data_IF_522563768310
#
_entry.id   IF_522563768310
#
_cell.length_a   1.000
_cell.length_b   1.000
_cell.length_c   1.000
_cell.angle_alpha   90.00
_cell.angle_beta   90.00
_cell.angle_gamma   90.00
#
_symmetry.space_group_name_H-M   'P 1'
#
loop_
_entity.id
_entity.type
_entity.pdbx_description
1 polymer ?
#
# COMPACT_ATOMS: atom_id res chain seq x y z
N UNK A 1 -15.52 -85.31 -19.72
CA UNK A 1 -14.71 -84.20 -19.78
C UNK A 1 -15.00 -83.08 -19.84
N UNK A 2 -15.54 -82.11 -19.22
CA UNK A 2 -16.13 -81.05 -19.35
C UNK A 2 -15.17 -79.86 -18.77
N UNK A 3 -14.39 -78.94 -20.13
CA UNK A 3 -13.34 -78.11 -19.57
C UNK A 3 -13.87 -76.60 -19.37
N UNK A 4 -13.88 -76.03 -17.65
CA UNK A 4 -13.98 -74.96 -17.52
C UNK A 4 -13.47 -73.25 -17.76
N UNK A 5 -13.71 -72.98 -18.59
CA UNK A 5 -12.86 -71.66 -19.25
C UNK A 5 -13.15 -70.72 -18.18
N UNK A 6 -11.92 -70.29 -17.41
CA UNK A 6 -12.00 -69.29 -16.50
C UNK A 6 -11.68 -68.03 -17.31
N UNK A 7 -12.24 -66.84 -17.23
CA UNK A 7 -12.36 -65.38 -17.54
C UNK A 7 -11.58 -64.79 -16.72
N UNK A 8 -10.74 -63.84 -17.00
CA UNK A 8 -10.05 -62.86 -15.81
C UNK A 8 -11.13 -61.74 -15.84
N UNK A 9 -11.35 -61.54 -15.22
CA UNK A 9 -11.94 -59.83 -14.90
C UNK A 9 -10.80 -58.93 -14.63
N UNK A 10 -10.19 -58.36 -15.67
CA UNK A 10 -9.74 -56.76 -15.60
C UNK A 10 -10.30 -55.94 -15.09
N UNK A 11 -10.13 -55.52 -13.51
CA UNK A 11 -10.81 -54.00 -12.47
C UNK A 11 -9.80 -53.15 -13.26
N UNK A 12 -10.26 -52.37 -14.28
CA UNK A 12 -9.90 -51.10 -14.64
C UNK A 12 -10.07 -49.77 -13.56
N UNK A 13 -8.88 -49.74 -12.69
CA UNK A 13 -8.99 -48.50 -11.75
C UNK A 13 -8.92 -47.02 -12.50
N UNK A 14 -10.08 -46.39 -13.00
CA UNK A 14 -10.09 -45.19 -13.36
C UNK A 14 -9.40 -43.92 -11.98
N UNK A 15 -8.12 -43.55 -12.24
CA UNK A 15 -7.72 -42.33 -11.76
C UNK A 15 -8.82 -41.34 -11.63
N UNK A 16 -9.24 -40.90 -11.22
CA UNK A 16 -10.04 -39.62 -11.27
C UNK A 16 -9.11 -38.56 -10.67
N UNK A 17 -8.00 -38.05 -11.82
CA UNK A 17 -7.06 -36.73 -11.55
C UNK A 17 -7.80 -35.39 -11.10
N UNK A 18 -7.91 -35.22 -9.98
CA UNK A 18 -8.64 -34.21 -9.68
C UNK A 18 -7.52 -32.47 -9.82
N UNK A 19 -7.72 -32.17 -11.11
CA UNK A 19 -7.60 -31.09 -11.50
C UNK A 19 -7.42 -30.19 -10.17
N UNK A 20 -6.73 -29.64 -9.27
CA UNK A 20 -6.74 -28.04 -8.29
C UNK A 20 -6.80 -27.50 -9.34
N UNK A 21 -7.95 -26.63 -9.61
CA UNK A 21 -7.77 -25.40 -10.25
C UNK A 21 -6.80 -24.10 -9.30
N UNK A 22 -5.89 -23.88 -9.70
CA UNK A 22 -4.95 -23.10 -9.27
C UNK A 22 -6.16 -21.67 -9.54
N UNK A 23 -6.21 -21.21 -8.34
CA UNK A 23 -6.96 -19.98 -7.71
C UNK A 23 -6.26 -18.78 -8.75
N UNK A 24 -6.57 -18.06 -9.36
CA UNK A 24 -5.60 -17.27 -10.62
C UNK A 24 -5.42 -16.24 -9.00
N UNK A 25 -4.21 -15.88 -9.24
CA UNK A 25 -3.12 -14.91 -8.96
C UNK A 25 -4.30 -13.31 -9.26
N UNK A 26 -4.90 -12.54 -8.51
CA UNK A 26 -5.87 -11.26 -9.18
C UNK A 26 -4.99 -9.94 -9.84
N UNK A 27 -4.26 -10.56 -10.28
CA UNK A 27 -2.79 -9.63 -10.98
C UNK A 27 -3.60 -8.37 -11.49
N UNK A 28 -4.69 -8.27 -12.20
CA UNK A 28 -5.82 -7.13 -13.08
C UNK A 28 -5.77 -6.55 -12.06
N UNK A 29 -5.94 -6.46 -10.44
CA UNK A 29 -6.28 -5.71 -9.47
C UNK A 29 -4.87 -4.82 -9.14
N UNK A 30 -3.96 -5.32 -9.39
CA UNK A 30 -2.51 -4.80 -8.61
C UNK A 30 -2.36 -3.20 -9.73
N UNK A 31 -2.56 -2.31 -8.63
CA UNK A 31 -1.94 -0.98 -8.94
C UNK A 31 -0.70 -0.33 -8.65
N UNK A 32 -0.25 -1.32 -7.74
CA UNK A 32 1.38 -0.61 -7.83
C UNK A 32 1.62 -1.77 -6.93
N UNK A 33 3.36 -2.07 -6.96
CA UNK A 33 4.07 -3.11 -6.07
C UNK A 33 5.55 -2.25 -6.35
N UNK A 34 6.17 -2.79 -4.67
CA UNK A 34 7.35 -2.63 -4.63
C UNK A 34 7.75 -3.64 -3.51
N UNK A 35 9.26 -3.89 -4.01
CA UNK A 35 10.16 -4.74 -3.51
C UNK A 35 11.02 -4.10 -2.62
N UNK A 36 11.15 -4.59 -1.28
CA UNK A 36 12.49 -3.92 -0.70
C UNK A 36 12.68 -4.76 0.62
N UNK A 37 14.01 -4.96 1.38
CA UNK A 37 13.99 -5.85 2.26
C UNK A 37 14.30 -4.92 3.72
N UNK A 38 12.59 -4.79 4.64
CA UNK A 38 11.80 -3.47 5.39
C UNK A 38 12.62 -4.23 6.96
N UNK A 39 12.61 -5.52 6.88
CA UNK A 39 13.11 -5.88 8.08
C UNK A 39 14.44 -6.14 8.46
N UNK A 40 15.06 -6.12 7.10
CA UNK A 40 16.67 -6.24 7.63
C UNK A 40 17.19 -7.40 7.97
N UNK A 41 16.72 -8.61 7.00
CA UNK A 41 17.27 -10.00 7.17
C UNK A 41 17.76 -10.42 5.81
N UNK A 42 18.00 -9.65 5.16
CA UNK A 42 18.64 -9.42 3.81
C UNK A 42 18.13 -10.48 2.75
N UNK A 43 16.43 -10.44 2.63
CA UNK A 43 15.74 -10.59 1.91
C UNK A 43 14.68 -9.68 1.38
N UNK A 44 14.16 -9.94 0.30
CA UNK A 44 13.23 -9.06 -0.54
C UNK A 44 11.83 -9.71 0.29
N UNK A 45 11.40 -8.40 0.78
CA UNK A 45 9.54 -8.00 1.33
C UNK A 45 8.93 -7.84 -0.32
N UNK A 46 7.45 -7.95 -0.07
CA UNK A 46 6.60 -7.26 -1.24
C UNK A 46 5.79 -6.70 -0.42
N UNK A 47 5.54 -5.06 -1.15
CA UNK A 47 4.05 -4.70 -0.83
C UNK A 47 3.62 -4.57 -2.24
N UNK A 48 2.00 -4.50 -2.15
CA UNK A 48 0.93 -4.53 -3.11
C UNK A 48 0.14 -3.22 -2.85
N UNK A 49 -0.32 -2.75 -3.61
CA UNK A 49 -1.63 -1.54 -3.87
C UNK A 49 -2.56 -2.52 -4.45
N UNK A 50 -4.09 -2.86 -4.25
CA UNK A 50 -4.81 -3.30 -4.64
C UNK A 50 -6.23 -2.96 -4.90
N UNK A 51 -7.19 -3.09 -6.04
CA UNK A 51 -8.05 -2.27 -5.82
C UNK A 51 -9.17 -3.34 -5.78
N UNK A 52 -10.27 -2.78 -4.50
CA UNK A 52 -11.61 -3.62 -4.21
C UNK A 52 -12.06 -4.72 -5.40
N UNK A 53 -12.82 -5.64 -4.96
CA UNK A 53 -12.81 -7.19 -5.62
C UNK A 53 -14.54 -6.45 -6.63
N UNK A 54 -14.92 -5.34 -5.99
CA UNK A 54 -16.56 -4.87 -6.42
C UNK A 54 -16.04 -3.18 -7.09
N UNK A 55 -17.00 -2.19 -8.28
CA UNK A 55 -16.38 -1.61 -8.45
C UNK A 55 -17.59 -0.43 -7.53
N UNK A 56 -17.46 -0.76 -6.32
CA UNK A 56 -17.36 0.39 -5.70
C UNK A 56 -16.98 1.73 -5.56
N UNK A 57 -17.25 2.35 -4.73
CA UNK A 57 -16.26 3.86 -4.90
C UNK A 57 -15.75 2.98 -3.16
N UNK A 58 -14.68 2.35 -3.37
CA UNK A 58 -14.18 1.91 -2.10
C UNK A 58 -12.25 1.91 -2.70
N UNK A 59 -11.80 2.92 -1.58
CA UNK A 59 -10.58 2.65 -1.44
C UNK A 59 -9.64 1.68 -1.63
N UNK A 60 -8.48 1.71 -2.45
CA UNK A 60 -7.33 0.77 -2.59
C UNK A 60 -7.02 -0.03 -1.52
N UNK A 61 -6.51 -1.15 -1.66
CA UNK A 61 -6.04 -1.76 0.26
C UNK A 61 -4.58 -2.15 -0.27
N UNK A 62 -3.80 -1.35 0.94
CA UNK A 62 -2.31 -1.83 1.23
C UNK A 62 -1.94 -3.17 1.84
N UNK A 63 -1.22 -4.38 1.07
CA UNK A 63 -0.76 -4.84 2.08
C UNK A 63 0.55 -5.36 1.39
N UNK A 64 1.22 -5.30 2.58
CA UNK A 64 2.84 -5.75 2.95
C UNK A 64 3.43 -7.01 3.57
N UNK A 65 4.23 -7.97 2.84
CA UNK A 65 4.05 -9.25 2.71
C UNK A 65 5.94 -9.32 3.62
N UNK A 66 6.22 -9.84 4.47
CA UNK A 66 7.88 -10.32 5.18
C UNK A 66 7.88 -11.30 4.71
N UNK A 67 9.26 -11.57 3.87
CA UNK A 67 9.75 -12.86 3.76
C UNK A 67 10.40 -13.68 4.74
N UNK A 68 9.67 -15.06 4.82
CA UNK A 68 10.17 -16.04 5.80
C UNK A 68 11.41 -17.02 5.57
N UNK A 69 12.70 -16.57 5.40
CA UNK A 69 13.86 -17.26 5.10
C UNK A 69 13.82 -18.76 5.49
N UNK A 70 13.31 -19.08 6.40
CA UNK A 70 13.10 -20.43 6.84
C UNK A 70 11.84 -21.52 6.30
N UNK A 71 11.12 -20.77 5.37
CA UNK A 71 10.12 -21.17 4.61
C UNK A 71 9.88 -20.87 3.74
N UNK A 72 11.00 -20.14 2.89
CA UNK A 72 10.85 -19.73 1.70
C UNK A 72 9.28 -19.21 0.71
N UNK A 73 8.66 -18.28 1.91
CA UNK A 73 7.20 -17.77 1.50
C UNK A 73 6.94 -16.32 2.08
N UNK A 74 6.42 -15.89 1.58
CA UNK A 74 5.58 -14.16 2.11
C UNK A 74 4.62 -14.68 3.18
N UNK A 75 4.88 -13.68 4.04
CA UNK A 75 3.53 -13.54 5.20
C UNK A 75 3.49 -12.65 5.29
N UNK A 76 2.04 -12.40 5.04
CA UNK A 76 1.46 -11.09 5.68
C UNK A 76 2.02 -10.13 6.83
N UNK A 77 2.43 -9.50 6.85
CA UNK A 77 2.77 -8.49 7.57
C UNK A 77 1.76 -7.56 8.31
N UNK A 78 1.41 -6.42 6.90
CA UNK A 78 0.50 -5.92 7.17
C UNK A 78 -0.95 -5.76 6.69
N UNK A 79 -2.09 -5.35 6.35
CA UNK A 79 -3.57 -5.29 5.85
C UNK A 79 -3.90 -4.23 5.97
N UNK A 80 -3.79 -3.40 5.43
CA UNK A 80 -5.01 -1.88 5.48
C UNK A 80 -5.83 -2.04 3.87
N UNK A 81 -7.14 -3.05 4.08
CA UNK A 81 -7.98 -2.55 3.59
C UNK A 81 -8.45 -1.98 3.40
N UNK A 82 -9.30 -0.98 2.06
CA UNK A 82 -9.88 0.09 1.25
C UNK A 82 -9.52 1.75 2.00
N UNK A 83 -7.94 1.74 2.34
CA UNK A 83 -7.46 3.06 3.00
C UNK A 83 -6.70 3.96 1.94
N UNK A 84 -6.29 3.30 1.03
CA UNK A 84 -5.52 4.69 0.15
C UNK A 84 -6.11 5.08 -1.66
N UNK A 85 -6.89 6.14 -1.03
CA UNK A 85 -7.53 6.80 -2.21
C UNK A 85 -6.68 6.74 -3.51
N UNK A 86 -7.12 6.50 -4.33
CA UNK A 86 -6.69 6.94 -6.23
C UNK A 86 -7.58 5.78 -6.64
N UNK A 87 -7.41 6.11 -8.40
CA UNK A 87 -7.92 5.45 -9.29
C UNK A 87 -6.84 5.73 -10.32
N UNK A 88 -6.88 3.77 -10.50
CA UNK A 88 -6.17 3.60 -12.32
C UNK A 88 -6.92 4.01 -13.45
N UNK A 89 -7.93 4.45 -13.25
CA UNK A 89 -8.76 5.15 -14.49
C UNK A 89 -9.07 6.37 -15.10
N UNK A 90 -8.47 7.23 -13.85
CA UNK A 90 -7.85 8.75 -13.94
C UNK A 90 -6.12 9.32 -13.92
N UNK A 91 -5.77 9.48 -14.68
CA UNK A 91 -4.65 9.76 -14.74
C UNK A 91 -4.16 10.59 -13.61
N UNK A 92 -3.09 10.45 -12.83
CA UNK A 92 -3.17 11.43 -12.13
C UNK A 92 -3.62 11.30 -10.53
N UNK A 93 -3.80 10.27 -10.40
CA UNK A 93 -4.63 9.55 -9.23
C UNK A 93 -3.82 7.94 -8.89
N UNK A 94 -3.38 7.84 -9.54
CA UNK A 94 -2.91 6.40 -9.30
C UNK A 94 -1.78 6.50 -8.44
N UNK A 95 -2.15 5.52 -6.90
CA UNK A 95 -1.41 5.47 -6.11
C UNK A 95 0.65 4.51 -6.33
N UNK A 96 1.12 5.34 -5.66
CA UNK A 96 2.32 4.78 -5.89
C UNK A 96 3.10 3.99 -4.67
N UNK A 97 3.81 2.99 -5.25
CA UNK A 97 4.96 2.34 -3.74
C UNK A 97 6.71 2.56 -4.07
N UNK A 98 7.26 3.03 -3.84
CA UNK A 98 8.33 3.19 -3.70
C UNK A 98 9.68 2.43 -2.43
N UNK A 99 10.10 1.58 -2.68
CA UNK A 99 11.28 1.15 -2.02
C UNK A 99 12.59 2.02 -1.45
N UNK A 100 12.88 2.46 -0.33
CA UNK A 100 14.03 3.58 -0.39
C UNK A 100 15.33 2.67 -0.11
N UNK A 101 16.00 3.10 -0.39
CA UNK A 101 17.34 2.53 0.05
C UNK A 101 17.65 2.59 1.33
N UNK A 102 16.95 3.51 2.66
CA UNK A 102 17.29 3.58 3.80
C UNK A 102 16.60 1.90 5.02
N UNK A 103 15.72 1.36 3.81
CA UNK A 103 14.82 0.31 4.71
C UNK A 103 13.48 0.89 4.64
N UNK A 104 12.84 2.21 4.13
CA UNK A 104 11.74 2.56 4.29
C UNK A 104 10.71 1.85 3.30
N UNK A 105 9.88 2.25 3.08
CA UNK A 105 8.35 2.33 2.06
C UNK A 105 7.85 3.70 1.88
N UNK A 106 7.51 4.41 0.77
CA UNK A 106 6.50 4.89 0.50
C UNK A 106 5.84 5.09 0.09
N UNK A 107 4.63 5.03 0.40
CA UNK A 107 3.09 5.16 0.12
C UNK A 107 2.78 6.36 -0.55
N UNK A 108 2.33 6.38 -1.58
CA UNK A 108 2.31 7.38 -2.08
C UNK A 108 0.71 7.79 -2.78
N UNK A 109 -0.33 8.76 -2.26
CA UNK A 109 -1.58 9.12 -2.62
C UNK A 109 -2.03 10.71 -3.41
N UNK A 110 -2.14 10.72 -4.79
CA UNK A 110 -2.48 11.95 -5.31
C UNK A 110 -3.57 12.45 -5.75
N UNK A 111 -4.15 13.78 -6.76
CA UNK A 111 -4.46 14.13 -6.92
C UNK A 111 -4.15 15.55 -7.99
N UNK A 112 -3.73 14.88 -8.99
CA UNK A 112 -3.12 15.49 -10.14
C UNK A 112 -3.93 16.58 -11.51
N UNK A 113 -5.36 15.90 -11.43
CA UNK A 113 -5.80 16.00 -12.87
C UNK A 113 -7.70 16.63 -12.40
N UNK A 114 -7.56 16.00 -11.26
CA UNK A 114 -9.27 16.61 -10.77
C UNK A 114 -9.69 17.20 -9.97
N UNK A 115 -10.73 18.07 -10.24
CA UNK A 115 -11.45 19.21 -9.35
C UNK A 115 -10.26 20.33 -9.22
N UNK A 116 -10.61 21.45 -8.24
CA UNK A 116 -9.77 22.48 -8.12
C UNK A 116 -8.56 22.43 -7.43
N UNK A 117 -8.68 21.37 -6.31
CA UNK A 117 -7.33 21.13 -5.16
C UNK A 117 -6.73 19.81 -6.04
N UNK A 118 -5.46 20.07 -6.12
CA UNK A 118 -3.77 19.25 -6.96
C UNK A 118 -3.65 19.03 -5.22
N UNK A 119 -3.35 17.98 -5.07
CA UNK A 119 -2.25 17.35 -4.12
C UNK A 119 -1.63 16.30 -3.97
N UNK A 120 -0.53 15.95 -3.24
CA UNK A 120 0.39 14.84 -3.43
C UNK A 120 0.59 14.57 -1.92
N UNK A 121 0.28 13.75 -1.28
CA UNK A 121 0.53 12.67 -0.14
C UNK A 121 1.74 11.44 -0.19
N UNK A 122 2.71 11.74 1.21
CA UNK A 122 3.57 10.18 0.95
C UNK A 122 3.66 9.99 2.51
N UNK A 123 3.29 8.85 2.86
CA UNK A 123 3.45 8.19 4.13
C UNK A 123 4.83 7.73 4.23
N UNK A 124 5.89 8.02 4.97
CA UNK A 124 7.30 6.76 4.77
C UNK A 124 6.95 5.93 5.84
N UNK A 125 6.45 5.05 5.59
CA UNK A 125 6.59 3.85 6.45
C UNK A 125 8.13 3.10 6.90
N UNK A 126 7.96 2.87 8.21
CA UNK A 126 9.59 2.01 8.40
C UNK A 126 8.93 0.67 9.44
N UNK A 127 9.72 -0.25 9.29
CA UNK A 127 9.34 -1.60 10.63
C UNK A 127 10.23 -1.33 11.21
N UNK A 128 9.61 -1.32 12.51
CA UNK A 128 10.42 -1.11 13.50
C UNK A 128 9.16 -2.22 15.17
N UNK A 129 10.47 -2.57 15.39
CA UNK A 129 9.88 -3.13 17.02
C UNK A 129 8.70 -4.39 16.56
N UNK A 130 9.12 -5.41 15.36
CA UNK A 130 8.25 -6.33 14.48
C UNK A 130 6.87 -5.77 13.62
N UNK A 131 6.81 -4.26 13.87
CA UNK A 131 5.71 -3.83 13.17
C UNK A 131 5.85 -2.74 12.50
N UNK A 132 5.17 -2.51 11.55
CA UNK A 132 5.13 -1.19 10.19
C UNK A 132 4.61 0.56 11.25
N UNK A 133 4.81 1.05 10.89
CA UNK A 133 4.68 2.35 11.07
C UNK A 133 5.03 3.53 10.72
N UNK A 134 3.89 4.40 10.96
CA UNK A 134 4.47 5.72 9.89
C UNK A 134 5.07 6.32 10.71
N UNK A 135 6.70 6.78 9.72
CA UNK A 135 7.99 7.89 10.45
C UNK A 135 7.90 9.11 9.99
N UNK A 136 7.18 9.36 8.95
CA UNK A 136 7.01 10.46 8.12
C UNK A 136 5.77 10.90 7.43
N UNK A 137 5.38 11.76 7.67
CA UNK A 137 4.29 12.41 6.59
C UNK A 137 4.58 13.76 5.66
N UNK A 138 4.33 13.54 4.09
CA UNK A 138 4.90 14.61 3.34
C UNK A 138 3.66 14.58 2.76
N UNK A 139 3.42 16.34 2.55
CA UNK A 139 2.01 16.81 1.56
C UNK A 139 2.37 18.04 0.83
N UNK A 140 2.19 18.03 -0.44
CA UNK A 140 1.66 19.38 -1.04
C UNK A 140 0.56 19.36 -1.60
N UNK A 141 0.11 20.64 -2.08
CA UNK A 141 -1.16 21.25 -2.88
C UNK A 141 -1.13 22.06 -3.02
N UNK A 142 -2.10 22.83 -3.57
CA UNK A 142 -2.71 23.94 -4.56
C UNK A 142 -3.94 24.05 -4.51
N UNK A 143 -4.55 24.92 -4.71
CA UNK A 143 -5.92 25.02 -5.18
C UNK A 143 -6.19 26.20 -6.89
N UNK A 144 -6.32 24.91 -7.73
CA UNK A 144 -6.69 26.08 -9.22
C UNK A 144 -6.81 27.55 -9.30
N UNK A 145 -7.89 27.80 -8.47
CA UNK A 145 -8.82 28.96 -8.50
C UNK A 145 -8.15 29.97 -7.87
N UNK A 146 -7.34 29.34 -6.69
CA UNK A 146 -7.11 30.12 -5.22
C UNK A 146 -5.32 31.17 -5.94
N UNK A 147 -5.58 32.18 -6.21
CA UNK A 147 -4.05 32.89 -6.11
C UNK A 147 -3.89 33.70 -5.08
N UNK A 148 -2.08 33.87 -5.22
CA UNK A 148 -1.85 35.00 -4.10
C UNK A 148 -1.93 36.32 -4.62
N UNK A 149 -1.24 37.28 -4.81
CA UNK A 149 -1.39 38.24 -4.64
C UNK A 149 -0.21 39.17 -5.97
N UNK A 150 0.44 37.97 -6.83
CA UNK A 150 1.35 37.87 -7.68
C UNK A 150 0.93 37.43 -8.69
N UNK A 151 -0.60 37.00 -8.36
CA UNK A 151 -1.44 35.92 -9.47
C UNK A 151 -0.74 34.14 -9.69
N UNK A 152 -0.14 33.73 -8.72
CA UNK A 152 0.86 32.54 -8.69
C UNK A 152 -0.81 31.95 -7.42
N UNK A 153 -0.61 30.07 -7.76
CA UNK A 153 -1.51 29.13 -7.18
C UNK A 153 -0.86 29.36 -5.95
N UNK A 154 -1.82 29.47 -4.79
CA UNK A 154 -1.71 29.38 -3.03
C UNK A 154 -0.90 27.67 -3.31
N UNK A 155 0.14 27.59 -2.39
CA UNK A 155 0.08 26.64 -2.39
C UNK A 155 0.31 26.46 -0.99
N UNK A 156 0.60 24.79 -1.24
CA UNK A 156 -0.01 24.20 0.86
C UNK A 156 1.23 22.92 0.80
N UNK A 157 2.27 23.05 1.82
CA UNK A 157 3.13 22.28 2.04
C UNK A 157 3.44 21.73 3.45
N UNK A 158 3.66 20.73 3.61
CA UNK A 158 4.01 19.61 5.00
C UNK A 158 5.45 18.72 5.55
N UNK A 159 6.22 19.02 6.31
CA UNK A 159 7.03 17.77 6.36
C UNK A 159 7.32 17.39 7.78
N UNK A 160 6.52 16.81 7.79
CA UNK A 160 6.79 15.98 9.18
C UNK A 160 7.09 14.72 9.36
N UNK A 161 8.64 14.58 10.69
CA UNK A 161 9.02 13.41 11.30
C UNK A 161 7.63 13.15 12.49
N UNK A 162 7.05 12.00 12.16
CA UNK A 162 5.98 11.54 12.65
C UNK A 162 6.68 11.01 14.25
N UNK A 163 7.84 10.71 14.41
CA UNK A 163 8.59 9.81 15.42
C UNK A 163 8.98 10.98 16.37
N UNK A 164 9.48 12.24 15.84
CA UNK A 164 10.08 13.34 16.73
C UNK A 164 8.55 14.42 16.83
N UNK A 165 7.76 14.13 16.30
CA UNK A 165 7.29 15.39 15.77
C UNK A 165 7.28 16.56 15.35
N UNK A 166 8.80 16.91 15.20
CA UNK A 166 9.48 18.03 14.16
C UNK A 166 9.31 18.22 12.42
N UNK A 167 8.78 19.00 12.09
CA UNK A 167 8.42 19.21 10.79
C UNK A 167 8.71 21.04 10.40
N UNK A 168 8.08 21.52 9.05
CA UNK A 168 7.61 22.26 8.67
C UNK A 168 6.40 22.75 7.61
N UNK A 169 5.84 23.13 8.26
CA UNK A 169 4.44 23.60 7.22
C UNK A 169 4.44 24.88 6.87
N UNK A 170 4.25 25.25 5.26
CA UNK A 170 4.77 26.04 4.60
C UNK A 170 5.88 27.35 5.00
N UNK A 171 7.07 26.28 4.98
CA UNK A 171 8.43 26.74 5.16
C UNK A 171 8.25 26.98 6.63
N UNK A 172 7.55 26.99 7.77
CA UNK A 172 7.32 27.56 8.94
C UNK A 172 7.75 26.21 9.76
N UNK A 173 8.20 26.11 10.87
CA UNK A 173 8.42 25.45 11.95
C UNK A 173 7.30 25.06 12.29
N UNK A 174 7.22 23.69 12.54
CA UNK A 174 5.73 23.09 13.41
C UNK A 174 6.05 22.00 13.75
N UNK A 175 5.85 21.84 15.56
CA UNK A 175 6.18 20.54 16.48
C UNK A 175 4.75 20.17 17.09
N UNK A 176 4.20 19.00 16.79
CA UNK A 176 2.95 18.01 16.95
C UNK A 176 3.70 17.00 18.29
N UNK A 177 3.00 16.46 18.68
CA UNK A 177 3.12 15.46 20.10
C UNK A 177 4.17 14.08 18.77
N UNK A 178 5.20 14.19 19.07
CA UNK A 178 6.18 12.70 19.08
C UNK A 178 4.80 11.27 19.17
N UNK A 179 5.04 10.32 18.27
CA UNK A 179 4.20 9.46 18.28
C UNK A 179 4.82 7.99 17.73
N UNK A 180 4.34 6.96 18.03
CA UNK A 180 4.40 5.80 17.65
C UNK A 180 3.54 4.95 16.99
N UNK A 181 3.09 5.41 15.90
CA UNK A 181 1.87 5.45 15.00
C UNK A 181 1.86 3.81 14.32
N UNK A 182 1.02 3.11 14.84
CA UNK A 182 1.21 1.27 13.53
C UNK A 182 0.61 2.11 12.18
N UNK A 183 1.08 1.68 11.38
CA UNK A 183 0.56 2.05 9.74
C UNK A 183 -1.06 1.73 9.78
N UNK A 184 -1.37 0.74 10.53
CA UNK A 184 -2.74 0.32 10.58
C UNK A 184 -3.52 1.28 11.09
N UNK A 185 -3.30 1.90 11.92
CA UNK A 185 -3.96 2.64 13.12
C UNK A 185 -3.49 4.40 12.66
N UNK A 186 -2.95 4.23 11.39
CA UNK A 186 -3.02 5.82 10.60
C UNK A 186 -4.59 6.27 9.85
N UNK A 187 -4.74 7.64 10.41
CA UNK A 187 -5.71 8.26 9.69
C UNK A 187 -4.92 9.33 9.03
N UNK A 188 -4.98 9.73 7.73
CA UNK A 188 -4.28 11.13 7.57
C UNK A 188 -5.42 12.46 7.95
N UNK A 189 -5.91 12.24 8.83
CA UNK A 189 -6.22 13.46 9.31
C UNK A 189 -4.89 13.85 10.67
N UNK A 190 -4.24 12.89 11.25
CA UNK A 190 -3.19 12.90 11.79
C UNK A 190 -2.07 13.85 11.35
N UNK A 191 -1.82 13.84 10.00
CA UNK A 191 -1.09 14.29 9.69
C UNK A 191 -1.21 15.54 8.95
N UNK A 192 -2.50 15.58 8.24
CA UNK A 192 -2.90 17.15 8.22
C UNK A 192 -3.32 18.12 9.11
N UNK A 193 -3.86 17.80 10.76
CA UNK A 193 -3.82 18.05 11.58
C UNK A 193 -2.55 18.80 12.19
N UNK A 194 -1.60 18.20 12.21
CA UNK A 194 -0.07 18.26 12.73
C UNK A 194 0.52 19.38 12.14
N UNK A 195 -0.12 19.28 10.32
CA UNK A 195 0.57 20.35 9.68
C UNK A 195 -0.44 21.44 9.46
N UNK A 196 -1.39 21.92 10.81
CA UNK A 196 -2.46 22.91 10.90
C UNK A 196 -3.17 23.28 9.54
N UNK A 197 -3.28 22.32 9.15
CA UNK A 197 -4.39 21.86 7.85
C UNK A 197 -6.00 21.14 8.24
N UNK A 198 -6.73 21.93 8.53
CA UNK A 198 -7.82 21.34 9.07
C UNK A 198 -8.64 21.63 7.71
N UNK A 199 -9.57 20.15 7.56
CA UNK A 199 -10.51 19.89 7.07
C UNK A 199 -11.99 20.39 7.44
#
# INVERSE_FOLDING_TARGET
>A
MRSAFLIPLLLTASMASSTASAEDFPADRVVAAAAGDWDKDGTPDLALVVRPTDESDVDNGLYIYLHKTNEARLELAASLPNTLWGSMMMSGQEPELVAMANGSLQVITKNETIGRERWRQTLTVAYRNFDFIVAGYTFSGYDTVEMDENGENRTKSCDLNVLTGKGKADDKPVTAKAAFVLLTDWDDAIGQKACGYSR
#
